data_IF_406493982304
#
_entry.id   IF_406493982304
#
_cell.length_a   1.000
_cell.length_b   1.000
_cell.length_c   1.000
_cell.angle_alpha   90.00
_cell.angle_beta   90.00
_cell.angle_gamma   90.00
#
_symmetry.space_group_name_H-M   'P 1'
#
loop_
_entity.id
_entity.type
_entity.pdbx_description
1 polymer ?
#
# COMPACT_ATOMS: atom_id res chain seq x y z
N UNK A 1 -20.39 -4.88 -27.02
CA UNK A 1 -19.49 -5.79 -26.12
C UNK A 1 -18.98 -4.83 -25.09
N UNK A 2 -19.55 -3.47 -24.80
CA UNK A 2 -18.73 -2.80 -24.20
C UNK A 2 -17.98 -2.85 -22.60
N UNK A 3 -17.53 -3.51 -22.82
CA UNK A 3 -16.66 -3.53 -21.27
C UNK A 3 -15.81 -2.76 -20.37
N UNK A 4 -16.50 -2.12 -20.09
CA UNK A 4 -16.08 -0.70 -19.58
C UNK A 4 -15.13 -0.89 -18.12
N UNK A 5 -13.53 -1.34 -18.19
CA UNK A 5 -13.23 -1.59 -17.81
C UNK A 5 -12.34 -0.71 -16.93
N UNK A 6 -12.86 -0.28 -15.23
CA UNK A 6 -12.70 0.26 -14.42
C UNK A 6 -11.19 1.10 -14.53
N UNK A 7 -11.13 2.24 -14.26
CA UNK A 7 -9.84 2.75 -14.33
C UNK A 7 -8.84 2.61 -13.09
N UNK A 8 -7.94 2.34 -13.15
CA UNK A 8 -6.79 1.77 -11.83
C UNK A 8 -7.15 2.91 -10.94
N UNK A 9 -7.74 2.59 -9.88
CA UNK A 9 -7.60 3.25 -8.65
C UNK A 9 -6.46 2.44 -8.08
N UNK A 10 -5.91 3.37 -7.21
CA UNK A 10 -4.52 3.76 -6.30
C UNK A 10 -5.46 2.89 -5.06
N UNK A 11 -4.62 1.87 -4.77
CA UNK A 11 -4.60 0.86 -3.37
C UNK A 11 -3.10 0.60 -2.13
N UNK A 12 -3.59 1.29 -1.30
CA UNK A 12 -2.57 0.99 -0.39
C UNK A 12 -3.00 1.84 1.05
N UNK A 13 -2.04 2.26 1.97
CA UNK A 13 -2.89 2.84 3.40
C UNK A 13 -1.79 4.05 2.97
N UNK A 14 -3.33 5.17 3.84
CA UNK A 14 -2.61 6.75 3.53
C UNK A 14 -2.05 6.99 4.88
N UNK A 15 -1.07 7.68 5.05
CA UNK A 15 -0.58 8.20 6.25
C UNK A 15 -0.37 9.51 6.72
N UNK A 16 -1.57 10.20 7.48
CA UNK A 16 -1.63 11.38 8.00
C UNK A 16 -0.96 12.06 9.31
N UNK A 17 -0.06 13.30 8.75
CA UNK A 17 -0.12 13.51 9.81
C UNK A 17 -1.25 14.40 10.61
N UNK A 18 -1.65 14.53 11.43
CA UNK A 18 -2.61 15.30 12.56
C UNK A 18 -2.09 16.43 13.48
N UNK A 19 -2.48 17.44 13.63
CA UNK A 19 -1.94 18.53 14.70
C UNK A 19 -3.38 19.28 14.74
N UNK A 20 -3.55 20.47 15.56
CA UNK A 20 -4.45 21.34 15.82
C UNK A 20 -4.61 22.26 14.65
N UNK A 21 -3.32 22.01 13.51
CA UNK A 21 -2.90 23.26 12.52
C UNK A 21 -3.93 22.49 11.41
N UNK A 22 -3.93 20.88 11.77
CA UNK A 22 -4.84 20.50 10.16
C UNK A 22 -4.29 18.53 10.15
N UNK A 23 -4.83 18.26 9.46
CA UNK A 23 -4.49 17.18 8.36
C UNK A 23 -3.81 16.90 7.35
N UNK A 24 -2.34 16.37 7.52
CA UNK A 24 -1.63 16.88 6.38
C UNK A 24 -1.22 15.06 5.81
N UNK A 25 -1.15 14.88 4.63
CA UNK A 25 -0.95 13.85 3.89
C UNK A 25 0.66 13.28 4.24
N UNK A 26 0.86 12.64 4.89
CA UNK A 26 2.66 12.31 4.90
C UNK A 26 3.17 11.40 3.88
N UNK A 27 2.33 10.75 3.02
CA UNK A 27 2.00 9.62 2.38
C UNK A 27 1.41 8.34 2.20
N UNK A 28 1.99 7.54 1.37
CA UNK A 28 0.92 6.47 0.79
C UNK A 28 2.27 5.04 1.03
N UNK A 29 1.70 4.17 1.07
CA UNK A 29 2.37 2.93 0.99
C UNK A 29 1.37 1.82 0.28
N UNK A 30 2.44 1.04 -0.74
CA UNK A 30 1.46 -0.04 -1.82
C UNK A 30 2.13 -0.82 -1.72
N UNK A 31 1.52 -2.22 -1.70
CA UNK A 31 2.33 -3.37 -1.99
C UNK A 31 2.21 -3.96 -3.51
N UNK A 32 1.70 -2.95 -4.65
CA UNK A 32 1.69 -3.44 -6.00
C UNK A 32 2.96 -2.68 -6.25
N UNK A 33 3.69 -3.58 -7.29
CA UNK A 33 4.76 -2.84 -7.84
C UNK A 33 4.73 -1.97 -8.60
N UNK A 34 6.04 -0.83 -8.94
CA UNK A 34 5.42 0.18 -10.10
C UNK A 34 5.51 -0.18 -11.72
N UNK A 35 6.06 -1.53 -11.82
CA UNK A 35 6.05 -2.10 -13.24
C UNK A 35 4.39 -2.33 -13.58
N UNK A 36 4.34 -1.34 -14.88
CA UNK A 36 3.14 -1.46 -15.96
C UNK A 36 3.02 -2.50 -16.51
N UNK A 37 3.17 -3.52 -16.70
CA UNK A 37 2.73 -4.64 -16.74
C UNK A 37 1.95 -5.48 -15.56
N UNK A 38 2.12 -5.33 -14.54
CA UNK A 38 1.23 -5.33 -13.50
C UNK A 38 -0.09 -4.95 -13.30
N UNK A 39 0.04 -3.70 -13.89
CA UNK A 39 -1.27 -2.76 -14.08
C UNK A 39 -2.49 -3.44 -15.08
N UNK A 40 -2.03 -4.41 -15.93
CA UNK A 40 -2.62 -4.80 -16.98
C UNK A 40 -3.38 -5.94 -17.03
N UNK A 41 -2.38 -7.03 -15.58
CA UNK A 41 -2.39 -7.91 -14.37
C UNK A 41 -3.89 -7.60 -13.66
N UNK A 42 -3.48 -6.35 -12.90
CA UNK A 42 -4.07 -5.75 -11.88
C UNK A 42 -5.62 -6.41 -11.91
N UNK A 43 -6.60 -6.25 -12.84
CA UNK A 43 -7.93 -6.76 -13.14
C UNK A 43 -8.26 -8.37 -11.99
N UNK A 44 -7.31 -8.43 -12.81
CA UNK A 44 -7.22 -10.35 -11.77
C UNK A 44 -6.41 -10.63 -10.76
N UNK A 45 -5.81 -10.24 -10.33
CA UNK A 45 -4.34 -10.06 -9.40
C UNK A 45 -4.38 -9.05 -8.08
N UNK A 46 -5.09 -7.86 -8.65
CA UNK A 46 -4.84 -6.84 -7.57
C UNK A 46 -5.23 -6.90 -6.41
N UNK A 47 -6.48 -7.97 -5.89
CA UNK A 47 -6.74 -8.40 -5.00
C UNK A 47 -5.70 -8.92 -3.75
N UNK A 48 -4.99 -9.80 -4.29
CA UNK A 48 -3.79 -10.28 -3.15
C UNK A 48 -2.49 -9.25 -2.75
N UNK A 49 -2.30 -8.74 -3.58
CA UNK A 49 -1.55 -7.40 -3.12
C UNK A 49 -1.84 -6.36 -2.72
N UNK A 50 -3.28 -6.24 -2.52
CA UNK A 50 -3.99 -5.30 -1.85
C UNK A 50 -3.78 -4.99 -0.12
N UNK A 51 -3.27 -4.37 0.35
CA UNK A 51 -3.44 -3.91 1.99
C UNK A 51 -4.40 -3.87 2.30
N UNK A 52 -3.93 -5.40 3.07
CA UNK A 52 -5.71 -5.43 4.33
C UNK A 52 -5.74 -5.40 5.50
N UNK A 53 -4.47 -4.64 6.42
CA UNK A 53 -4.07 -4.65 7.39
C UNK A 53 -2.72 -3.80 7.75
N UNK A 54 -2.81 -2.79 8.71
CA UNK A 54 -1.76 -1.82 8.93
C UNK A 54 -1.72 -1.94 10.89
N UNK A 55 -0.50 -1.89 11.26
CA UNK A 55 -0.70 -1.60 12.50
C UNK A 55 1.31 -0.95 12.97
N UNK A 56 0.89 -0.76 14.00
CA UNK A 56 2.70 -0.38 13.97
C UNK A 56 3.03 -0.55 15.82
N UNK A 57 4.28 -0.66 15.63
CA UNK A 57 5.16 -1.52 16.65
C UNK A 57 6.37 -0.27 16.75
N UNK A 58 6.56 0.16 17.93
CA UNK A 58 7.66 1.01 18.01
C UNK A 58 7.29 2.32 16.88
N UNK A 59 8.50 1.94 16.30
CA UNK A 59 9.00 3.40 15.15
C UNK A 59 9.00 2.80 13.40
N UNK A 60 8.07 1.59 13.97
CA UNK A 60 7.82 0.40 12.34
C UNK A 60 6.34 0.70 12.47
N UNK A 61 5.66 0.87 11.24
CA UNK A 61 4.43 1.09 10.18
C UNK A 61 4.66 -0.80 9.68
N UNK A 62 3.82 -1.33 9.89
CA UNK A 62 3.33 -2.72 9.08
C UNK A 62 2.28 -2.25 8.28
N UNK A 63 2.59 -2.57 6.99
CA UNK A 63 1.40 -3.08 5.86
C UNK A 63 1.13 -4.76 5.83
N UNK A 64 0.41 -5.17 5.46
CA UNK A 64 0.18 -6.88 5.48
C UNK A 64 -0.93 -6.70 4.60
N UNK A 65 -0.82 -7.47 3.26
CA UNK A 65 -1.75 -8.14 2.34
C UNK A 65 -1.20 -9.99 2.18
N UNK A 66 -2.56 -10.07 1.38
CA UNK A 66 -2.47 -11.54 1.16
C UNK A 66 -0.73 -12.33 0.79
N UNK A 67 -0.32 -11.41 0.25
CA UNK A 67 0.87 -11.66 -1.01
C UNK A 67 2.33 -11.13 0.56
N UNK A 68 2.10 -10.32 1.18
CA UNK A 68 3.39 -10.03 1.71
C UNK A 68 3.24 -9.21 2.82
N UNK A 69 4.41 -8.68 3.81
CA UNK A 69 4.04 -7.61 4.91
C UNK A 69 5.60 -7.01 4.65
N UNK A 70 4.65 -5.66 4.56
CA UNK A 70 6.03 -4.50 4.36
C UNK A 70 6.19 -3.67 5.46
N UNK A 71 7.82 -3.03 5.75
CA UNK A 71 7.86 -2.77 7.19
C UNK A 71 8.85 -1.27 6.39
N UNK A 72 7.80 -0.05 6.80
CA UNK A 72 8.22 1.30 6.96
C UNK A 72 8.64 2.06 8.02
N UNK A 73 9.78 2.30 8.15
CA UNK A 73 9.87 3.83 9.04
C UNK A 73 8.32 4.37 9.55
N UNK A 74 8.37 4.40 10.25
CA UNK A 74 6.49 5.04 10.72
C UNK A 74 6.81 7.17 10.54
N UNK A 75 8.14 7.51 10.91
CA UNK A 75 8.53 8.68 10.40
C UNK A 75 8.70 9.28 8.98
N UNK A 76 9.52 8.21 8.45
CA UNK A 76 9.77 8.71 7.05
C UNK A 76 9.18 8.18 6.25
N UNK A 77 8.13 7.22 6.27
CA UNK A 77 7.94 5.63 5.14
C UNK A 77 8.71 5.61 4.78
N UNK A 78 9.94 5.28 4.75
CA UNK A 78 10.92 4.76 3.76
C UNK A 78 10.74 3.09 3.94
N UNK A 79 11.41 2.30 3.21
CA UNK A 79 10.88 1.13 3.27
C UNK A 79 12.18 0.62 4.18
N UNK A 80 11.78 -0.19 5.18
CA UNK A 80 13.05 -1.32 5.88
C UNK A 80 13.46 -2.47 5.41
N UNK A 81 12.26 -3.32 4.79
CA UNK A 81 12.20 -4.91 4.75
C UNK A 81 11.31 -5.00 4.31
N UNK A 82 10.97 -6.17 3.54
CA UNK A 82 9.62 -6.90 3.22
C UNK A 82 10.05 -8.24 3.66
N UNK A 83 8.92 -9.21 3.82
CA UNK A 83 8.63 -10.35 3.70
C UNK A 83 7.68 -10.85 2.93
N UNK A 84 7.91 -11.73 1.69
CA UNK A 84 6.76 -12.57 0.94
C UNK A 84 6.26 -13.80 1.41
N UNK A 85 4.40 -13.60 1.78
CA UNK A 85 4.13 -15.04 1.80
C UNK A 85 3.89 -16.16 1.07
N UNK A 86 4.00 -15.56 -0.27
CA UNK A 86 4.22 -17.08 -1.10
C UNK A 86 4.44 -16.44 -2.47
#
# INVERSE_FOLDING_TARGET
>A
TDNAYGEYVWQGAYVFDISLDGIELRGRITHMDDNADLLKRSYYFGSDYSVQRSLYIDNVLYTISSMKVKMNNLETLAEINQVELS
#
